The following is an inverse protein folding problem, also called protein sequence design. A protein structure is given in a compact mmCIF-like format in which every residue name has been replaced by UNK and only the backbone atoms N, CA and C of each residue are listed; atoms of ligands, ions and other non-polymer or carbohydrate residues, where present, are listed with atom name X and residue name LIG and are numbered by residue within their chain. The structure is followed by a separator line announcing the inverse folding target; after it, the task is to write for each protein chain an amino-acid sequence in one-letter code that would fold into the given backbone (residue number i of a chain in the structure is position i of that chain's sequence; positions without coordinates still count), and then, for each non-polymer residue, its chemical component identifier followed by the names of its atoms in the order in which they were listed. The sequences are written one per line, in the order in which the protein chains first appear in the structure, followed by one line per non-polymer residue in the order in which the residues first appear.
data_IF_392491822040
#
_entry.id   IF_392491822040
#
_cell.length_a   1.000
_cell.length_b   1.000
_cell.length_c   1.000
_cell.angle_alpha   90.00
_cell.angle_beta   90.00
_cell.angle_gamma   90.00
#
_symmetry.space_group_name_H-M   'P 1'
#
loop_
_entity.id
_entity.type
_entity.pdbx_description
1 polymer ?
#
# COMPACT_ATOMS: atom_id res chain seq x y z
N UNK A 1 2.10 11.68 13.11
CA UNK A 1 0.95 12.60 12.71
C UNK A 1 0.32 13.11 13.99
N UNK A 2 0.30 14.55 14.62
CA UNK A 2 -0.66 15.05 15.40
C UNK A 2 -2.29 15.40 14.32
N UNK A 3 -3.49 15.09 15.02
CA UNK A 3 -4.71 15.43 14.34
C UNK A 3 -5.31 16.73 15.31
N UNK A 4 -5.60 17.87 14.49
CA UNK A 4 -6.31 18.70 15.04
C UNK A 4 -7.56 18.15 16.29
N UNK A 5 -7.72 19.05 16.83
CA UNK A 5 -8.51 18.67 17.89
C UNK A 5 -10.24 18.75 17.55
N UNK A 6 -10.27 19.58 15.59
CA UNK A 6 -11.73 19.30 14.92
C UNK A 6 -11.24 18.08 14.07
N UNK A 7 -10.23 17.76 13.83
CA UNK A 7 -10.36 16.40 13.50
C UNK A 7 -10.62 15.36 14.04
N UNK A 8 -10.18 15.12 15.46
CA UNK A 8 -10.73 14.47 16.59
C UNK A 8 -11.78 14.02 16.67
N UNK A 9 -12.18 15.46 17.18
CA UNK A 9 -13.81 15.68 17.27
C UNK A 9 -14.75 15.25 15.47
N UNK A 10 -14.34 15.25 14.96
CA UNK A 10 -15.37 14.75 13.90
C UNK A 10 -14.79 13.01 13.21
N UNK A 11 -13.67 12.54 13.48
CA UNK A 11 -13.75 10.98 13.80
C UNK A 11 -14.88 10.34 15.01
N UNK A 12 -14.61 11.08 16.17
CA UNK A 12 -15.36 11.02 17.29
C UNK A 12 -16.88 10.71 17.35
N UNK A 13 -17.42 11.92 16.31
CA UNK A 13 -18.39 12.03 15.61
C UNK A 13 -18.70 10.72 14.67
N UNK A 14 -18.27 10.67 13.60
CA UNK A 14 -18.28 9.78 12.79
C UNK A 14 -18.37 8.15 13.71
N UNK A 15 -17.83 7.65 14.22
CA UNK A 15 -17.35 6.29 15.01
C UNK A 15 -18.89 6.72 15.93
N UNK A 16 -19.30 7.88 16.40
CA UNK A 16 -20.46 7.57 17.35
C UNK A 16 -21.77 6.60 16.56
N UNK A 17 -21.63 7.39 15.47
CA UNK A 17 -22.74 7.21 14.61
C UNK A 17 -23.20 5.38 14.45
N UNK A 18 -24.55 5.25 14.81
CA UNK A 18 -24.88 3.89 14.39
C UNK A 18 -26.03 3.65 13.49
N UNK A 19 -26.05 2.71 12.33
CA UNK A 19 -27.04 2.44 11.32
C UNK A 19 -27.19 1.03 11.59
N UNK A 20 -28.61 0.44 11.84
CA UNK A 20 -28.98 -0.61 11.81
C UNK A 20 -28.78 -1.25 9.79
N UNK A 21 -28.11 -2.51 9.78
CA UNK A 21 -27.85 -2.63 8.36
C UNK A 21 -27.93 -4.25 8.64
N UNK A 22 -28.95 -4.86 7.37
CA UNK A 22 -28.73 -5.73 6.66
C UNK A 22 -27.73 -6.54 6.07
N UNK A 23 -26.43 -5.93 6.09
CA UNK A 23 -25.32 -6.43 5.59
C UNK A 23 -24.39 -7.03 6.58
N UNK A 24 -23.91 -7.94 6.12
CA UNK A 24 -22.28 -8.91 7.12
C UNK A 24 -21.84 -7.43 7.42
N UNK A 25 -21.21 -7.56 8.55
CA UNK A 25 -20.38 -6.74 9.19
C UNK A 25 -19.26 -7.25 9.38
N UNK A 26 -17.89 -6.64 9.66
CA UNK A 26 -16.72 -7.38 10.53
C UNK A 26 -16.50 -6.51 12.12
N UNK A 27 -16.79 -7.06 12.57
CA UNK A 27 -16.54 -6.32 13.85
C UNK A 27 -15.49 -6.22 14.50
N UNK A 28 -14.11 -6.91 14.05
CA UNK A 28 -12.78 -6.17 14.17
C UNK A 28 -12.26 -4.95 13.37
N UNK A 29 -13.09 -4.82 12.35
CA UNK A 29 -12.99 -3.79 11.35
C UNK A 29 -13.86 -2.69 11.23
N UNK A 30 -14.73 -2.95 12.32
CA UNK A 30 -15.95 -1.50 12.22
C UNK A 30 -15.48 -0.74 13.41
N UNK A 31 -14.83 -1.50 15.04
CA UNK A 31 -13.67 -0.87 16.06
C UNK A 31 -12.57 0.27 15.12
N UNK A 32 -12.18 -0.04 13.94
CA UNK A 32 -11.24 0.98 13.34
C UNK A 32 -11.65 1.93 12.32
N UNK A 33 -12.90 1.84 12.10
CA UNK A 33 -13.40 2.54 11.09
C UNK A 33 -13.51 4.48 11.32
N UNK A 34 -13.20 4.79 10.41
CA UNK A 34 -12.81 6.44 10.56
C UNK A 34 -11.77 6.77 11.76
N UNK A 35 -10.72 5.86 11.94
CA UNK A 35 -9.45 6.09 12.54
C UNK A 35 -7.99 5.97 11.24
N UNK A 36 -7.66 7.25 11.69
CA UNK A 36 -6.34 7.49 10.60
C UNK A 36 -5.35 7.03 11.18
N UNK A 37 -5.24 5.94 11.14
CA UNK A 37 -3.81 4.81 11.04
C UNK A 37 -2.59 5.18 10.70
N UNK A 38 -1.55 5.84 11.60
CA UNK A 38 -0.47 6.55 11.12
C UNK A 38 0.26 6.19 10.28
N UNK A 39 0.79 6.90 9.69
CA UNK A 39 2.02 6.45 8.10
C UNK A 39 3.10 7.49 8.25
N UNK A 40 4.13 6.84 8.05
CA UNK A 40 5.22 8.21 8.16
C UNK A 40 5.03 9.30 9.02
N UNK A 41 5.64 10.41 8.88
CA UNK A 41 5.77 11.38 9.30
C UNK A 41 4.47 12.36 9.62
N UNK A 42 3.15 12.36 8.54
CA UNK A 42 2.10 13.07 8.45
C UNK A 42 1.19 12.62 7.67
N UNK A 43 1.37 11.51 7.40
CA UNK A 43 0.34 10.33 6.34
C UNK A 43 -0.16 9.64 7.54
N UNK A 44 -1.51 8.82 6.68
CA UNK A 44 -2.50 7.71 7.46
C UNK A 44 -3.22 7.06 6.42
N UNK A 45 -3.61 6.16 6.76
CA UNK A 45 -4.35 5.19 5.95
C UNK A 45 -5.64 5.27 7.04
N UNK A 46 -6.76 5.12 6.37
CA UNK A 46 -8.41 5.72 6.92
C UNK A 46 -9.48 4.74 6.36
N UNK A 47 -9.73 3.46 7.16
CA UNK A 47 -11.25 3.09 6.38
C UNK A 47 -12.43 3.73 6.54
N UNK A 48 -13.06 4.16 5.54
CA UNK A 48 -14.50 4.80 5.39
C UNK A 48 -15.40 4.02 4.96
N UNK A 49 -15.10 2.71 4.21
CA UNK A 49 -16.03 2.12 3.93
C UNK A 49 -16.15 0.88 3.32
N UNK A 50 -16.69 -0.27 3.53
CA UNK A 50 -16.13 -1.66 3.28
C UNK A 50 -17.91 -2.53 2.76
N UNK A 51 -17.87 -3.50 1.80
CA UNK A 51 -18.82 -4.17 1.67
C UNK A 51 -18.13 -5.68 1.83
N UNK A 52 -18.82 -6.42 2.33
CA UNK A 52 -18.53 -8.12 2.37
C UNK A 52 -17.62 -8.22 3.75
N UNK A 53 -17.48 -10.00 4.06
CA UNK A 53 -16.24 -10.67 4.62
C UNK A 53 -16.33 -11.82 4.03
N UNK A 54 -15.41 -12.85 5.07
CA UNK A 54 -15.01 -13.96 4.52
C UNK A 54 -16.31 -14.96 3.73
N UNK A 55 -17.62 -14.44 4.58
CA UNK A 55 -18.86 -15.49 4.36
C UNK A 55 -19.67 -14.85 3.05
N UNK A 56 -19.57 -13.38 2.52
CA UNK A 56 -19.34 -13.12 1.49
C UNK A 56 -18.46 -13.63 0.13
N UNK A 57 -17.45 -14.12 0.68
CA UNK A 57 -16.37 -14.80 -0.54
C UNK A 57 -17.12 -16.50 -1.09
N UNK A 58 -17.25 -16.80 0.09
CA UNK A 58 -17.58 -18.61 0.02
C UNK A 58 -19.45 -18.17 -0.34
N UNK A 59 -20.39 -17.44 0.08
CA UNK A 59 -21.25 -16.62 -0.53
C UNK A 59 -20.90 -17.26 -2.30
N UNK A 60 -20.18 -16.00 -2.79
CA UNK A 60 -19.86 -15.88 -4.27
C UNK A 60 -19.26 -17.27 -4.91
N UNK A 61 -18.54 -17.71 -4.26
CA UNK A 61 -17.90 -18.92 -4.95
C UNK A 61 -19.56 -20.39 -5.30
N UNK A 62 -20.02 -20.20 -4.00
CA UNK A 62 -21.45 -21.22 -4.10
C UNK A 62 -22.53 -21.16 -5.11
N UNK A 63 -22.52 -19.59 -5.51
CA UNK A 63 -23.61 -19.48 -6.67
C UNK A 63 -23.34 -20.17 -8.23
N UNK A 64 -21.87 -20.81 -8.05
CA UNK A 64 -21.71 -21.44 -9.34
C UNK A 64 -22.01 -22.65 -9.15
N UNK A 65 -22.40 -22.74 -7.96
CA UNK A 65 -23.30 -24.65 -8.12
C UNK A 65 -24.70 -24.65 -8.49
N UNK A 66 -25.97 -23.51 -8.64
CA UNK A 66 -26.71 -23.33 -9.05
C UNK A 66 -27.94 -23.78 -7.78
N UNK A 67 -27.44 -24.62 -6.14
CA UNK A 67 -27.98 -24.61 -5.46
C UNK A 67 -28.89 -23.21 -4.67
N UNK A 68 -27.52 -22.17 -4.94
CA UNK A 68 -28.07 -20.97 -4.13
C UNK A 68 -27.34 -20.95 -2.58
N UNK A 69 -27.10 -20.20 -1.96
CA UNK A 69 -26.39 -19.78 -0.58
C UNK A 69 -27.22 -20.05 0.58
N UNK A 70 -28.20 -21.13 0.73
CA UNK A 70 -29.02 -21.66 1.97
C UNK A 70 -27.99 -21.35 3.19
N UNK A 71 -26.80 -21.23 3.33
CA UNK A 71 -26.54 -21.09 4.79
C UNK A 71 -25.10 -20.19 4.69
N UNK A 72 -24.91 -18.85 5.19
CA UNK A 72 -24.19 -18.27 5.39
C UNK A 72 -23.13 -18.88 6.19
N UNK A 73 -21.42 -18.93 6.33
CA UNK A 73 -20.76 -19.92 6.49
C UNK A 73 -19.56 -19.58 6.17
N UNK A 74 -18.37 -19.14 6.72
CA UNK A 74 -16.96 -19.12 6.64
C UNK A 74 -16.17 -20.66 6.74
N UNK A 75 -16.49 -20.73 5.10
CA UNK A 75 -15.60 -22.23 5.25
C UNK A 75 -14.50 -21.98 4.63
N UNK A 76 -13.54 -21.93 5.90
CA UNK A 76 -11.69 -22.22 5.79
C UNK A 76 -11.58 -22.83 4.54
N UNK A 77 -11.89 -24.19 4.60
CA UNK A 77 -11.38 -25.30 3.35
C UNK A 77 -11.32 -24.76 1.81
N UNK A 78 -12.81 -23.93 1.74
CA UNK A 78 -13.11 -23.57 0.50
C UNK A 78 -12.51 -22.13 0.05
N UNK A 79 -12.04 -21.34 1.24
CA UNK A 79 -11.31 -20.12 0.97
C UNK A 79 -10.16 -20.61 0.32
N UNK A 80 -9.47 -21.54 1.50
CA UNK A 80 -8.09 -21.91 1.12
C UNK A 80 -7.80 -22.14 -0.08
N UNK A 81 -8.51 -23.22 -0.87
CA UNK A 81 -9.15 -23.70 -2.02
C UNK A 81 -8.41 -22.77 -2.90
N UNK A 82 -9.87 -21.71 -2.69
CA UNK A 82 -9.88 -20.59 -3.67
C UNK A 82 -8.41 -19.77 -4.65
N UNK A 83 -8.15 -18.93 -3.18
CA UNK A 83 -6.98 -19.12 -3.38
C UNK A 83 -5.74 -19.48 -3.59
N UNK A 84 -5.73 -20.70 -3.37
CA UNK A 84 -4.25 -21.86 -4.11
C UNK A 84 -5.20 -21.79 -5.35
N UNK A 85 -5.67 -21.95 -5.92
CA UNK A 85 -5.70 -22.40 -7.22
C UNK A 85 -6.37 -20.99 -8.04
N UNK A 86 -6.06 -19.89 -7.82
CA UNK A 86 -5.97 -18.23 -8.77
C UNK A 86 -7.32 -17.83 -9.13
N UNK A 87 -8.51 -18.81 -8.05
CA UNK A 87 -9.72 -18.42 -8.39
C UNK A 87 -10.17 -16.98 -7.77
N UNK A 88 -10.40 -15.93 -8.88
CA UNK A 88 -10.38 -14.50 -8.50
C UNK A 88 -11.59 -13.93 -7.96
N UNK A 89 -12.54 -14.24 -9.24
CA UNK A 89 -14.22 -13.44 -8.61
C UNK A 89 -14.77 -13.80 -7.33
N UNK A 90 -14.63 -14.56 -6.66
CA UNK A 90 -15.09 -14.58 -5.24
C UNK A 90 -14.72 -13.66 -4.26
N UNK A 91 -13.34 -13.13 -4.23
CA UNK A 91 -12.66 -12.30 -4.02
C UNK A 91 -12.76 -10.96 -4.32
N UNK A 92 -13.59 -10.67 -5.66
CA UNK A 92 -13.93 -9.32 -6.32
C UNK A 92 -15.18 -9.02 -5.27
N UNK A 93 -15.91 -9.89 -4.77
CA UNK A 93 -17.19 -9.42 -4.47
C UNK A 93 -17.40 -9.23 -3.43
N UNK A 94 -16.18 -8.72 -2.70
CA UNK A 94 -15.82 -7.60 -1.42
C UNK A 94 -14.72 -6.17 -1.85
N UNK A 95 -15.68 -5.08 -1.58
CA UNK A 95 -15.30 -3.81 -1.60
C UNK A 95 -14.11 -3.25 -0.55
N UNK A 96 -13.31 -2.43 -0.79
CA UNK A 96 -13.35 -1.82 0.67
C UNK A 96 -12.57 -0.57 -0.06
N UNK A 97 -12.92 1.01 0.73
CA UNK A 97 -12.58 2.28 0.19
C UNK A 97 -11.58 2.90 1.69
N UNK A 98 -10.42 3.60 1.11
CA UNK A 98 -9.72 4.44 2.03
C UNK A 98 -9.87 5.42 1.56
N UNK A 99 -9.43 6.57 2.81
CA UNK A 99 -8.66 7.95 2.59
C UNK A 99 -7.26 7.03 3.10
N UNK A 100 -6.65 8.27 2.32
CA UNK A 100 -5.21 7.83 2.42
C UNK A 100 -4.45 9.56 2.57
N UNK A 101 -3.81 9.94 3.55
CA UNK A 101 -2.68 10.81 2.77
C UNK A 101 -1.58 10.61 2.31
N UNK A 102 -0.32 10.67 1.67
CA UNK A 102 0.14 10.16 1.20
C UNK A 102 1.71 11.62 0.42
N UNK A 103 2.58 11.32 0.49
CA UNK A 103 3.56 12.27 -0.13
C UNK A 103 3.27 12.12 -2.01
N UNK A 104 3.47 12.82 -2.70
CA UNK A 104 2.84 12.61 -4.21
C UNK A 104 4.04 12.02 -5.22
N UNK A 105 5.17 12.07 -4.14
CA UNK A 105 6.10 10.80 -5.16
C UNK A 105 5.44 9.36 -5.02
N UNK A 106 4.96 8.70 -3.82
CA UNK A 106 4.36 7.76 -3.47
C UNK A 106 3.23 7.65 -4.23
N UNK A 107 1.99 9.06 -4.27
CA UNK A 107 1.05 8.44 -4.58
C UNK A 107 0.82 8.18 -6.56
N UNK A 108 2.37 8.65 -6.98
CA UNK A 108 2.92 8.63 -8.17
C UNK A 108 3.39 7.00 -8.58
N UNK A 109 3.51 6.97 -7.75
CA UNK A 109 3.96 5.13 -7.48
C UNK A 109 2.62 4.03 -7.59
N UNK A 110 1.80 4.41 -6.57
CA UNK A 110 0.58 3.57 -6.40
C UNK A 110 -0.10 4.19 -7.32
N UNK A 111 -0.88 4.85 -7.73
CA UNK A 111 -1.38 5.25 -9.14
C UNK A 111 -1.19 4.06 -10.22
N UNK A 112 -0.15 3.41 -10.69
CA UNK A 112 -0.18 2.24 -11.44
C UNK A 112 -0.92 1.39 -11.23
N UNK A 113 -1.32 1.13 -10.18
CA UNK A 113 -2.62 -0.03 -10.16
C UNK A 113 -3.58 0.66 -9.95
N UNK A 114 -3.93 0.25 -11.09
CA UNK A 114 -5.17 0.70 -11.76
C UNK A 114 -6.37 0.03 -11.83
N UNK A 115 -6.69 -0.58 -11.30
CA UNK A 115 -7.87 -1.66 -10.82
C UNK A 115 -8.56 -1.17 -9.82
N UNK A 116 -8.52 -0.31 -9.28
CA UNK A 116 -9.12 0.83 -8.36
C UNK A 116 -10.12 2.05 -8.63
N UNK A 117 -10.66 2.55 -8.17
CA UNK A 117 -11.19 4.19 -8.09
C UNK A 117 -10.52 4.98 -7.51
N UNK A 118 -9.75 6.09 -8.02
CA UNK A 118 -9.20 7.38 -7.28
C UNK A 118 -10.10 8.06 -7.42
N UNK A 119 -10.04 9.13 -6.14
CA UNK A 119 -10.60 10.71 -6.12
C UNK A 119 -9.57 11.59 -5.29
N UNK A 120 -8.79 12.25 -5.63
CA UNK A 120 -7.78 12.84 -5.51
C UNK A 120 -7.95 14.00 -4.68
N UNK A 121 -7.58 14.62 -3.88
CA UNK A 121 -7.01 16.19 -3.51
C UNK A 121 -6.87 17.20 -4.27
N UNK A 122 -7.58 18.22 -4.74
CA UNK A 122 -7.31 18.75 -5.77
C UNK A 122 -6.78 20.67 -5.20
N UNK A 123 -5.63 19.76 -6.04
CA UNK A 123 -4.33 21.68 -5.93
C UNK A 123 -5.60 22.92 -6.67
N UNK A 124 -6.48 22.08 -7.60
CA UNK A 124 -6.73 23.52 -8.12
C UNK A 124 -7.73 24.52 -7.52
N UNK A 125 -8.37 23.76 -6.82
CA UNK A 125 -9.63 24.45 -5.61
C UNK A 125 -9.13 24.42 -4.19
N UNK A 126 -8.27 23.89 -3.99
CA UNK A 126 -7.45 24.49 -2.25
C UNK A 126 -6.23 24.92 -2.41
N UNK A 127 -5.73 25.10 -1.70
CA UNK A 127 -4.33 25.26 -1.32
C UNK A 127 -3.98 24.17 -0.57
N UNK A 128 -2.86 23.48 -1.13
CA UNK A 128 -2.39 22.21 -0.38
C UNK A 128 -1.47 22.62 0.94
N UNK A 129 -1.57 21.36 2.02
CA UNK A 129 -0.82 21.07 3.35
C UNK A 129 0.55 21.59 3.19
N UNK A 130 0.70 22.41 4.40
CA UNK A 130 1.93 23.05 4.27
C UNK A 130 2.96 21.85 5.30
N UNK A 131 2.90 20.17 4.62
CA UNK A 131 3.20 19.52 5.33
C UNK A 131 4.02 18.60 4.12
N UNK A 132 5.59 17.80 4.32
CA UNK A 132 6.72 17.78 3.68
C UNK A 132 6.63 16.57 4.18
N UNK A 133 7.02 15.30 3.69
CA UNK A 133 7.75 14.32 3.52
C UNK A 133 8.92 14.64 4.16
N UNK A 134 9.86 14.31 4.99
CA UNK A 134 11.17 14.26 5.33
C UNK A 134 11.56 12.98 6.50
N UNK A 135 12.14 11.74 5.63
CA UNK A 135 12.70 10.77 5.51
C UNK A 135 13.62 10.77 7.35
N UNK A 136 13.59 10.06 7.97
CA UNK A 136 14.38 9.76 9.24
C UNK A 136 15.68 9.29 8.74
N UNK A 137 16.94 9.58 9.72
CA UNK A 137 18.14 9.30 9.27
C UNK A 137 18.20 8.13 9.23
N UNK A 138 17.52 7.11 9.48
CA UNK A 138 18.07 5.66 9.65
C UNK A 138 16.87 5.45 8.20
N UNK A 139 16.53 5.95 7.36
CA UNK A 139 16.19 5.91 6.24
C UNK A 139 16.81 6.26 5.01
N UNK A 140 17.46 7.34 5.15
CA UNK A 140 18.78 7.48 4.37
C UNK A 140 19.46 6.56 4.06
N UNK A 141 19.71 6.13 2.64
CA UNK A 141 20.33 4.96 1.89
C UNK A 141 21.32 5.65 0.23
N UNK A 142 22.28 5.03 0.49
CA UNK A 142 22.75 4.95 -0.75
C UNK A 142 22.10 4.57 -1.49
N UNK A 143 22.39 4.77 -3.23
CA UNK A 143 21.97 3.54 -3.96
C UNK A 143 22.53 2.73 -4.78
N UNK A 144 21.77 1.34 -4.17
CA UNK A 144 22.22 -0.02 -4.29
C UNK A 144 22.88 -0.40 -5.92
N UNK A 145 24.48 -0.74 -5.15
CA UNK A 145 25.12 -0.80 -6.61
C UNK A 145 24.98 -2.41 -7.40
N UNK A 146 24.26 -2.96 -6.49
CA UNK A 146 23.53 -4.64 -6.92
C UNK A 146 21.70 -4.20 -7.82
N UNK A 147 21.30 -3.65 -7.52
CA UNK A 147 20.12 -3.60 -7.87
C UNK A 147 19.47 -1.92 -8.17
N UNK A 148 19.75 -1.68 -9.08
CA UNK A 148 19.42 -0.08 -9.37
C UNK A 148 18.08 0.38 -8.90
N UNK A 149 17.16 -0.16 -8.47
CA UNK A 149 15.87 0.42 -7.91
C UNK A 149 15.83 -0.03 -6.41
N UNK A 150 16.82 -0.63 -6.01
CA UNK A 150 17.21 -0.58 -4.22
C UNK A 150 17.72 0.45 -3.83
N UNK A 151 17.77 0.24 -2.34
CA UNK A 151 18.67 1.03 -0.94
C UNK A 151 19.44 0.11 -0.98
N UNK A 152 20.93 0.95 -0.93
CA UNK A 152 22.29 0.16 -0.41
C UNK A 152 22.33 0.40 0.80
N UNK A 153 24.21 0.92 1.45
CA UNK A 153 24.19 1.31 2.70
C UNK A 153 23.53 2.89 3.43
N UNK A 154 23.81 2.92 4.43
CA UNK A 154 23.24 3.91 5.15
C UNK A 154 24.27 5.09 5.27
N UNK A 155 23.18 6.25 4.94
CA UNK A 155 24.39 7.23 4.63
C UNK A 155 24.11 7.29 6.32
N UNK A 156 25.04 8.32 6.76
CA UNK A 156 25.02 8.80 8.06
C UNK A 156 26.39 10.40 8.32
N UNK A 157 26.28 10.79 9.52
CA UNK A 157 27.16 11.56 9.86
C UNK A 157 26.61 12.89 9.22
N UNK A 158 27.40 13.57 8.34
CA UNK A 158 27.47 15.31 8.31
C UNK A 158 26.70 15.05 7.08
N UNK A 159 26.75 14.17 6.12
CA UNK A 159 26.29 14.07 4.82
C UNK A 159 24.75 13.68 5.09
N UNK A 160 23.88 12.65 6.00
CA UNK A 160 22.93 12.60 6.27
C UNK A 160 22.22 14.02 6.62
N UNK A 161 22.69 14.96 7.76
CA UNK A 161 22.42 15.77 8.32
C UNK A 161 22.67 17.04 6.96
N UNK A 162 23.34 16.71 6.17
CA UNK A 162 22.90 17.51 4.70
C UNK A 162 21.80 17.78 4.11
N UNK A 163 21.98 16.38 3.61
CA UNK A 163 20.54 16.17 3.22
C UNK A 163 19.47 16.30 3.22
N UNK A 164 19.06 15.98 4.67
CA UNK A 164 17.79 16.51 5.05
C UNK A 164 18.14 17.75 5.29
N UNK A 165 18.94 18.56 5.51
CA UNK A 165 18.79 19.79 5.16
C UNK A 165 18.18 20.29 4.24
N UNK A 166 18.69 19.58 2.68
CA UNK A 166 18.53 19.97 1.45
C UNK A 166 16.84 19.92 1.66
N UNK A 167 16.65 18.95 1.61
CA UNK A 167 14.97 18.21 1.42
C UNK A 167 14.21 19.23 2.44
N UNK A 168 14.21 19.78 3.79
CA UNK A 168 13.28 20.69 4.45
C UNK A 168 13.45 22.22 4.04
N UNK A 169 14.99 22.54 3.57
CA UNK A 169 14.66 24.28 3.32
C UNK A 169 13.88 24.31 1.64
N UNK A 170 14.66 23.34 0.78
CA UNK A 170 13.79 23.44 -0.71
C UNK A 170 12.47 23.18 -0.44
N UNK A 171 11.91 22.40 0.55
CA UNK A 171 10.09 22.00 0.28
C UNK A 171 9.82 23.39 1.36
N UNK A 172 10.28 24.19 2.37
CA UNK A 172 9.88 25.19 3.10
C UNK A 172 9.94 26.22 2.03
N UNK A 173 11.02 26.46 1.28
CA UNK A 173 11.40 27.63 0.27
C UNK A 173 10.71 27.56 -1.18
N UNK A 174 10.13 26.19 -1.56
CA UNK A 174 9.19 26.44 -2.78
C UNK A 174 7.77 26.54 -2.26
N UNK A 175 7.48 26.12 -1.09
CA UNK A 175 6.22 26.25 -0.83
C UNK A 175 5.47 27.75 -0.07
N UNK A 176 6.61 28.81 0.21
CA UNK A 176 6.92 29.76 0.48
C UNK A 176 6.71 30.65 -0.81
N UNK A 177 7.53 30.53 -1.54
CA UNK A 177 7.11 30.70 -3.19
C UNK A 177 5.58 30.54 -3.72
N UNK A 178 5.12 29.27 -3.32
CA UNK A 178 3.22 28.81 -3.81
C UNK A 178 2.65 29.70 -3.46
N UNK A 179 2.94 30.10 -1.90
CA UNK A 179 1.90 31.04 -1.10
C UNK A 179 1.91 32.72 -2.23
N UNK A 180 3.11 33.04 -2.45
CA UNK A 180 3.78 34.13 -2.99
C UNK A 180 3.14 34.48 -4.09
N UNK A 181 3.21 33.06 -5.18
CA UNK A 181 2.39 32.79 -6.53
C UNK A 181 1.16 32.98 -5.91
N UNK A 182 0.54 32.69 -5.38
CA UNK A 182 -1.04 32.58 -5.16
C UNK A 182 -1.70 34.00 -4.84
N UNK A 183 -0.80 34.88 -3.94
CA UNK A 183 -1.32 36.06 -3.39
C UNK A 183 -1.58 35.65 -1.90
N UNK A 184 -1.55 33.94 -1.59
CA UNK A 184 -2.70 33.96 -0.29
C UNK A 184 -2.05 33.05 0.32
N UNK A 185 -2.00 33.37 1.80
CA UNK A 185 -1.13 32.17 2.87
C UNK A 185 -2.36 30.93 2.69
N UNK A 186 -1.89 29.86 3.52
CA UNK A 186 -2.41 28.66 3.89
C UNK A 186 -3.52 28.83 4.92
N UNK A 187 -3.75 30.23 5.65
CA UNK A 187 -4.84 30.17 6.58
C UNK A 187 -5.92 31.11 5.61
N UNK A 188 -5.46 31.37 4.29
CA UNK A 188 -6.63 31.95 3.70
C UNK A 188 -6.48 33.26 3.26
N UNK A 189 -5.40 34.08 4.34
CA UNK A 189 -4.99 35.29 4.43
C UNK A 189 -4.50 35.95 2.84
N UNK A 190 -4.96 37.34 2.22
CA UNK A 190 -4.48 37.62 1.27
C UNK A 190 -2.65 38.42 1.74
N UNK A 191 -1.68 38.08 0.63
CA UNK A 191 -0.43 38.46 0.96
C UNK A 191 0.04 39.88 0.84
N UNK A 192 -0.80 40.37 -0.37
CA UNK A 192 -0.95 41.83 -1.14
C UNK A 192 -2.26 42.36 -1.44
N UNK A 193 -3.08 43.34 -1.12
CA UNK A 193 -3.92 43.31 -1.42
C UNK A 193 -3.80 44.02 -2.91
N UNK A 194 -3.42 44.86 -3.08
CA UNK A 194 -3.09 45.17 -4.91
C UNK A 194 -2.34 44.70 -5.76
N UNK A 195 -2.19 43.40 -5.36
CA UNK A 195 -1.81 42.57 -6.67
C UNK A 195 -2.76 41.14 -7.32
N UNK A 196 -2.73 40.86 -8.23
CA UNK A 196 -3.89 39.66 -8.47
C UNK A 196 -3.01 38.31 -8.05
N UNK A 197 -3.39 37.22 -7.63
CA UNK A 197 -2.18 35.91 -7.95
C UNK A 197 -2.80 34.91 -9.04
N UNK A 198 -1.38 33.96 -8.57
CA UNK A 198 -1.28 33.53 -10.17
C UNK A 198 -2.34 32.03 -10.05
N UNK A 199 -3.00 31.95 -10.75
CA UNK A 199 -3.92 30.73 -10.94
C UNK A 199 -3.62 29.29 -10.11
N UNK A 200 -4.31 28.58 -9.33
CA UNK A 200 -3.86 27.71 -8.42
C UNK A 200 -3.30 26.47 -9.63
N UNK A 201 -3.98 26.22 -10.44
CA UNK A 201 -3.02 25.27 -11.55
C UNK A 201 -1.90 25.24 -12.02
N UNK A 202 -1.17 26.69 -12.30
CA UNK A 202 0.22 26.86 -12.15
C UNK A 202 0.68 27.00 -11.22
N UNK A 203 0.23 27.96 -10.05
CA UNK A 203 1.22 27.82 -8.56
C UNK A 203 1.73 26.55 -8.54
N UNK A 204 0.89 25.37 -8.62
CA UNK A 204 1.40 23.98 -7.82
C UNK A 204 2.41 23.13 -8.63
N UNK A 205 2.66 23.73 -9.98
CA UNK A 205 3.82 23.43 -10.25
C UNK A 205 5.48 23.39 -9.47
N UNK A 206 5.37 24.67 -9.05
CA UNK A 206 6.65 24.28 -8.15
C UNK A 206 6.73 23.96 -6.58
N UNK A 207 5.87 23.36 -6.29
CA UNK A 207 5.86 22.19 -4.99
C UNK A 207 6.83 20.97 -5.41
N UNK A 208 7.81 20.85 -4.34
CA UNK A 208 7.99 19.55 -4.15
C UNK A 208 7.77 18.26 -4.53
N UNK A 209 7.80 17.27 -4.55
CA UNK A 209 7.43 15.62 -4.66
C UNK A 209 7.24 15.11 -3.31
N UNK A 210 8.03 15.77 -2.54
CA UNK A 210 7.54 14.96 -0.96
C UNK A 210 6.38 15.87 -0.29
N UNK A 211 6.11 16.99 -0.90
CA UNK A 211 4.37 17.41 -0.50
C UNK A 211 3.62 16.42 -0.55
N UNK A 212 2.82 16.44 0.78
CA UNK A 212 0.98 15.65 1.03
C UNK A 212 0.44 15.96 -0.29
N UNK A 213 -0.45 14.61 -0.29
CA UNK A 213 -1.51 14.31 -0.96
C UNK A 213 -2.26 14.16 -0.34
N UNK A 214 -4.09 13.67 -1.06
CA UNK A 214 -4.77 12.92 -0.17
C UNK A 214 -6.13 12.27 -1.17
N UNK A 215 -6.47 10.80 -0.98
CA UNK A 215 -7.62 10.86 -1.87
C UNK A 215 -8.27 9.60 -1.32
N UNK A 216 -9.40 9.70 -1.75
CA UNK A 216 -10.22 8.03 -1.77
C UNK A 216 -9.46 7.17 -2.56
N UNK A 217 -9.62 6.32 -2.17
CA UNK A 217 -8.87 4.89 -2.94
C UNK A 217 -9.75 4.01 -2.79
N UNK A 218 -10.34 3.30 -3.91
CA UNK A 218 -11.55 2.27 -3.70
C UNK A 218 -11.32 0.86 -4.47
N UNK A 219 -11.26 -0.12 -3.99
CA UNK A 219 -10.56 -1.51 -5.06
C UNK A 219 -11.32 -2.07 -3.95
N UNK A 220 -11.48 -3.78 -4.99
CA UNK A 220 -12.06 -4.99 -4.47
C UNK A 220 -11.02 -5.67 -3.38
N UNK A 221 -10.85 -6.91 -3.32
CA UNK A 221 -10.36 -7.52 -2.05
C UNK A 221 -9.10 -8.27 -2.95
N UNK A 222 -9.36 -8.91 -4.25
CA UNK A 222 -8.78 -8.94 -4.92
C UNK A 222 -7.31 -8.30 -5.70
N UNK A 223 -7.97 -7.25 -5.86
CA UNK A 223 -6.66 -5.98 -6.66
C UNK A 223 -6.18 -5.42 -5.34
N UNK A 224 -6.78 -5.42 -4.18
CA UNK A 224 -6.28 -5.03 -2.64
C UNK A 224 -5.04 -6.04 -2.30
N UNK A 225 -5.50 -7.69 -2.48
CA UNK A 225 -4.08 -8.23 -2.16
C UNK A 225 -2.97 -8.00 -3.26
N UNK A 226 -3.27 -8.23 -4.32
CA UNK A 226 -2.31 -8.18 -5.48
C UNK A 226 -1.42 -6.51 -5.24
N UNK A 227 -2.26 -5.09 -4.81
CA UNK A 227 -1.13 -4.40 -4.53
C UNK A 227 -0.61 -5.17 -3.42
N UNK A 228 -0.87 -5.44 -2.43
CA UNK A 228 -0.36 -6.17 -0.90
C UNK A 228 0.50 -6.60 -1.52
N UNK A 229 0.57 -8.16 -1.93
CA UNK A 229 1.98 -8.76 -2.50
C UNK A 229 2.68 -8.07 -2.92
N UNK A 230 2.38 -6.96 -4.03
CA UNK A 230 3.91 -6.12 -4.31
C UNK A 230 4.57 -5.34 -3.35
N UNK A 231 3.80 -4.80 -2.54
CA UNK A 231 3.88 -3.39 -1.95
C UNK A 231 3.94 -3.79 -0.58
N UNK A 232 3.52 -4.45 0.34
CA UNK A 232 4.29 -5.19 1.55
C UNK A 232 5.64 -6.11 1.03
N UNK A 233 6.06 -6.23 0.17
CA UNK A 233 7.30 -7.18 0.53
C UNK A 233 8.11 -6.34 1.12
N UNK A 234 9.28 -7.07 1.67
CA UNK A 234 10.78 -6.65 1.74
C UNK A 234 10.95 -5.77 0.74
N UNK A 235 11.26 -6.01 -0.47
CA UNK A 235 12.10 -5.19 -1.60
C UNK A 235 11.58 -3.71 -1.90
N UNK A 236 10.43 -3.81 -1.14
CA UNK A 236 8.99 -2.87 -2.10
C UNK A 236 9.98 -1.51 -1.45
N UNK A 237 9.71 -0.36 -1.86
CA UNK A 237 10.27 0.97 -1.50
C UNK A 237 9.93 1.05 -0.34
N UNK A 238 10.62 1.13 0.94
CA UNK A 238 10.29 1.60 2.27
C UNK A 238 8.75 2.68 2.39
N UNK A 239 8.94 3.78 1.98
CA UNK A 239 7.53 4.61 1.81
C UNK A 239 6.37 4.45 1.06
N UNK A 240 6.33 3.56 0.35
CA UNK A 240 5.09 2.91 0.19
C UNK A 240 4.24 1.53 1.12
N UNK A 241 5.97 0.70 1.21
CA UNK A 241 5.66 -0.80 1.67
C UNK A 241 5.00 -0.18 3.75
N UNK A 242 5.64 0.52 4.04
CA UNK A 242 4.58 0.81 5.48
C UNK A 242 2.85 1.39 4.83
N UNK A 243 2.41 2.10 4.15
CA UNK A 243 1.11 2.29 3.65
C UNK A 243 0.40 0.91 3.33
N UNK A 244 0.92 0.17 2.80
CA UNK A 244 0.95 -1.76 2.58
C UNK A 244 0.56 -2.49 3.63
N UNK A 245 2.07 -2.33 5.01
CA UNK A 245 1.74 -2.75 6.00
C UNK A 245 0.42 -2.37 6.72
N UNK A 246 0.01 -1.11 7.08
CA UNK A 246 -0.90 -0.51 7.45
C UNK A 246 -2.26 -1.10 7.02
N UNK A 247 -2.34 -1.27 5.85
CA UNK A 247 -4.01 -2.28 4.90
C UNK A 247 -3.78 -3.21 5.25
N UNK A 248 -2.42 -3.81 4.87
CA UNK A 248 -2.49 -5.39 5.73
C UNK A 248 -3.18 -5.88 7.13
N UNK A 249 -2.79 -5.10 8.11
CA UNK A 249 -3.31 -5.31 8.82
C UNK A 249 -4.81 -4.82 9.26
N UNK A 250 -5.31 -3.79 8.53
CA UNK A 250 -6.74 -3.74 8.14
C UNK A 250 -7.41 -5.01 7.72
N UNK A 251 -6.64 -5.39 6.55
CA UNK A 251 -6.93 -6.77 5.88
C UNK A 251 -7.59 -8.09 7.02
N UNK A 252 -6.61 -8.12 7.83
CA UNK A 252 -6.77 -8.79 8.94
C UNK A 252 -7.74 -9.14 10.07
N UNK A 253 -8.17 -7.74 10.23
CA UNK A 253 -9.69 -7.03 10.92
C UNK A 253 -10.84 -7.48 10.06
N UNK A 254 -10.73 -7.29 8.70
CA UNK A 254 -11.76 -7.22 7.59
C UNK A 254 -12.27 -8.58 7.67
N UNK A 255 -11.47 -9.41 6.86
CA UNK A 255 -11.35 -10.75 6.30
C UNK A 255 -9.81 -12.09 6.96
N UNK A 256 -10.39 -12.23 7.68
CA UNK A 256 -9.23 -13.09 8.43
C UNK A 256 -8.74 -14.17 8.22
N UNK A 257 -9.59 -15.04 7.93
CA UNK A 257 -9.49 -16.49 7.00
C UNK A 257 -8.65 -15.75 5.71
N UNK A 258 -8.94 -15.00 4.69
CA UNK A 258 -8.42 -14.87 3.88
C UNK A 258 -7.18 -14.14 3.46
N UNK A 259 -7.50 -13.11 4.83
CA UNK A 259 -6.29 -12.28 5.13
C UNK A 259 -4.35 -14.03 5.57
N UNK A 260 -5.54 -15.06 6.25
CA UNK A 260 -4.06 -16.13 6.96
C UNK A 260 -3.99 -17.08 5.10
N UNK A 261 -4.96 -17.11 4.24
CA UNK A 261 -4.80 -17.74 3.15
C UNK A 261 -3.98 -17.14 2.55
N UNK A 262 -4.07 -15.64 2.16
CA UNK A 262 -3.51 -15.02 1.49
C UNK A 262 -1.33 -15.39 1.81
N UNK A 263 -1.10 -14.69 3.28
CA UNK A 263 -0.21 -15.12 3.86
C UNK A 263 0.67 -16.86 3.13
N UNK A 264 -0.06 -17.47 3.26
CA UNK A 264 -0.14 -19.02 3.11
C UNK A 264 0.52 -19.24 1.40
N UNK A 265 -0.80 -18.83 0.97
CA UNK A 265 -0.67 -19.22 -0.62
C UNK A 265 -0.21 -18.09 -1.64
N UNK A 266 0.17 -16.85 -1.09
CA UNK A 266 1.03 -16.26 -2.13
C UNK A 266 2.29 -15.38 -1.08
N UNK A 267 2.01 -14.62 0.19
CA UNK A 267 3.34 -14.47 0.75
C UNK A 267 4.25 -14.97 0.81
N UNK A 268 3.91 -16.06 1.57
CA UNK A 268 5.47 -17.64 1.61
C UNK A 268 5.34 -18.38 0.83
N UNK A 269 4.43 -18.17 -0.50
CA UNK A 269 4.67 -19.57 -1.01
C UNK A 269 5.79 -18.85 -2.27
N UNK A 270 6.40 -19.90 -2.54
CA UNK A 270 7.47 -20.51 -3.87
C UNK A 270 7.42 -20.28 -5.73
N UNK A 271 6.99 -19.28 -5.84
CA UNK A 271 6.68 -19.73 -7.33
C UNK A 271 8.18 -20.27 -8.41
N UNK A 272 7.85 -21.15 -8.61
CA UNK A 272 8.75 -21.99 -9.45
C UNK A 272 8.37 -22.74 -10.76
N UNK A 273 8.98 -22.32 -11.43
CA UNK A 273 8.70 -22.78 -12.98
C UNK A 273 8.45 -24.20 -13.25
N UNK A 274 8.34 -24.60 -14.77
CA UNK A 274 8.42 -25.62 -14.69
C UNK A 274 9.59 -26.68 -14.68
N UNK A 275 10.52 -25.85 -15.08
CA UNK A 275 12.10 -26.33 -15.00
C UNK A 275 12.57 -26.57 -13.43
N UNK A 276 12.42 -25.43 -12.87
CA UNK A 276 12.56 -25.64 -11.06
C UNK A 276 11.62 -26.95 -10.81
N UNK A 277 10.68 -26.99 -11.21
CA UNK A 277 9.92 -28.34 -10.56
C UNK A 277 10.91 -29.22 -11.16
N UNK A 278 11.00 -29.55 -12.04
CA UNK A 278 11.83 -30.46 -12.43
C UNK A 278 13.06 -30.93 -11.73
N UNK A 279 13.79 -29.83 -11.59
CA UNK A 279 15.55 -29.90 -10.36
C UNK A 279 14.82 -30.04 -8.98
N UNK A 280 13.66 -29.77 -8.88
CA UNK A 280 13.31 -30.21 -7.17
C UNK A 280 13.01 -31.74 -7.06
N UNK A 281 12.13 -32.33 -7.96
CA UNK A 281 11.84 -33.56 -8.47
C UNK A 281 13.08 -34.58 -8.60
N UNK A 282 14.42 -34.23 -9.43
CA UNK A 282 15.47 -34.67 -9.44
C UNK A 282 15.87 -35.04 -8.27
N UNK A 283 16.42 -33.69 -7.63
CA UNK A 283 16.94 -33.53 -6.11
C UNK A 283 16.32 -34.47 -4.99
N UNK A 284 15.33 -34.16 -5.01
CA UNK A 284 14.19 -35.48 -4.23
C UNK A 284 13.95 -36.70 -4.33
N UNK A 285 14.51 -37.01 -5.66
CA UNK A 285 15.18 -38.54 -5.30
C UNK A 285 16.85 -38.66 -5.23
N UNK A 286 17.51 -37.65 -4.64
CA UNK A 286 18.92 -38.16 -4.15
C UNK A 286 19.79 -37.60 -6.04
N UNK A 287 19.34 -37.39 -7.24
CA UNK A 287 20.36 -37.09 -8.33
C UNK A 287 20.71 -36.23 -8.09
N UNK A 288 21.95 -36.03 -8.51
CA UNK A 288 22.81 -34.73 -8.54
C UNK A 288 22.74 -33.93 -9.65
N UNK A 289 21.95 -32.36 -9.31
CA UNK A 289 22.01 -31.77 -10.30
C UNK A 289 22.39 -30.33 -9.99
N UNK A 290 23.21 -29.82 -11.38
CA UNK A 290 24.07 -28.56 -11.17
C UNK A 290 23.39 -27.60 -11.63
N UNK A 291 23.91 -26.73 -12.00
CA UNK A 291 23.27 -25.40 -12.27
C UNK A 291 23.37 -25.67 -13.62
N UNK A 292 24.61 -26.48 -14.41
CA UNK A 292 25.05 -26.38 -15.78
C UNK A 292 23.62 -27.01 -16.71
N UNK A 293 23.21 -28.12 -15.47
CA UNK A 293 22.48 -29.13 -16.40
C UNK A 293 20.67 -29.14 -15.89
N UNK A 294 20.99 -28.48 -15.07
CA UNK A 294 18.79 -27.33 -15.03
C UNK A 294 18.70 -26.79 -15.71
N UNK A 295 19.06 -26.04 -16.89
CA UNK A 295 18.56 -25.68 -17.68
C UNK A 295 17.94 -24.29 -17.66
N UNK A 296 18.45 -24.12 -16.46
CA UNK A 296 17.50 -22.80 -14.98
C UNK A 296 18.35 -21.49 -15.92
N UNK A 297 17.99 -20.02 -15.95
CA UNK A 297 18.96 -18.89 -15.67
C UNK A 297 19.60 -19.14 -14.89
N UNK A 298 20.93 -18.41 -14.54
CA UNK A 298 21.75 -18.13 -13.17
C UNK A 298 21.05 -17.56 -12.53
N UNK A 299 20.26 -17.10 -12.67
CA UNK A 299 19.56 -15.63 -11.27
C UNK A 299 18.03 -16.60 -11.03
N UNK A 300 17.55 -17.55 -11.59
CA UNK A 300 16.81 -18.40 -11.34
C UNK A 300 16.84 -19.83 -10.63
N UNK A 301 18.26 -20.26 -10.53
CA UNK A 301 19.16 -20.93 -10.01
C UNK A 301 19.40 -20.82 -8.71
N UNK A 302 19.88 -19.22 -8.30
CA UNK A 302 20.12 -18.48 -6.93
C UNK A 302 19.20 -18.75 -6.64
N UNK A 303 17.85 -18.04 -7.03
CA UNK A 303 16.60 -17.68 -6.44
C UNK A 303 15.92 -19.19 -5.68
N UNK A 304 16.07 -20.26 -6.47
CA UNK A 304 15.59 -21.39 -6.02
C UNK A 304 16.56 -22.35 -5.06
N UNK A 305 17.39 -21.76 -5.42
CA UNK A 305 18.72 -22.34 -3.86
C UNK A 305 18.25 -21.71 -3.09
N UNK A 306 17.98 -20.52 -2.68
CA UNK A 306 17.78 -19.74 -1.71
C UNK A 306 16.43 -20.05 -0.74
N UNK A 307 15.37 -19.98 -1.97
CA UNK A 307 13.87 -20.33 -1.72
C UNK A 307 13.90 -21.63 -0.97
N UNK A 308 14.67 -22.41 -0.95
CA UNK A 308 14.15 -24.12 -0.51
C UNK A 308 15.69 -24.46 0.40
N UNK A 309 16.45 -23.33 0.82
CA UNK A 309 17.88 -23.16 1.22
C UNK A 309 18.88 -24.58 1.17
N UNK A 310 18.89 -24.54 -0.29
CA UNK A 310 19.73 -25.81 -0.61
C UNK A 310 21.38 -25.36 -0.80
N UNK A 311 22.01 -25.98 -0.71
CA UNK A 311 23.69 -25.55 -0.09
C UNK A 311 24.95 -25.01 -1.23
N UNK A 312 24.24 -25.32 -2.71
CA UNK A 312 24.73 -24.99 -3.99
C UNK A 312 23.84 -23.69 -4.54
N UNK A 313 24.79 -22.36 -3.76
CA UNK A 313 24.52 -21.24 -4.34
C UNK A 313 25.77 -21.45 -5.47
N UNK A 314 25.34 -20.49 -6.73
CA UNK A 314 26.27 -20.10 -7.78
C UNK A 314 26.63 -18.86 -7.05
N UNK A 315 27.97 -18.14 -6.82
CA UNK A 315 28.33 -16.79 -7.00
C UNK A 315 29.38 -16.06 -8.20
#
# INVERSE_FOLDING_TARGET
MKLTTEQNQEITDQQSQKNETKRVTSPELEKILYEALPVLDHGFVRVVDYMGDDSSIVQSARVSYGKGTKKVSTDEGLIKYLMRHWHSTPFEMCEIKYHVKLPIFIARQWIRHRTANVNEYSARYSILDKEFYIPAKDQLSAQSTVNRQGRGDLITGDQADEVLKILKDDATRTYGNYEKMLNERFDGSTIDEGKPGLARELARMNLTLNSYTQWYWKTDLLNLLNFLFLRADSHAQYEIRVYAEAMLNTVKKWVPITHAAFLDYRVGAVHVSAKGKKVIQQMAKGEKVTYESSGLSKREWNELMTSFEFKEKIV
#
